data_IF_648442385113
#
_entry.id   IF_648442385113
#
_cell.length_a   1.000
_cell.length_b   1.000
_cell.length_c   1.000
_cell.angle_alpha   90.00
_cell.angle_beta   90.00
_cell.angle_gamma   90.00
#
_symmetry.space_group_name_H-M   'P 1'
#
loop_
_entity.id
_entity.type
_entity.pdbx_description
1 polymer ?
#
# COMPACT_ATOMS: atom_id res chain seq x y z
N UNK A 1 -33.16 -5.33 -15.18
CA UNK A 1 -32.28 -6.04 -14.91
C UNK A 1 -30.73 -6.21 -15.67
N UNK A 2 -29.92 -5.22 -14.87
CA UNK A 2 -29.13 -4.83 -15.60
C UNK A 2 -27.91 -6.31 -14.56
N UNK A 3 -27.03 -6.88 -15.19
CA UNK A 3 -26.36 -7.83 -14.76
C UNK A 3 -25.31 -7.27 -13.80
N UNK A 4 -25.01 -7.53 -12.68
CA UNK A 4 -24.32 -7.03 -11.68
C UNK A 4 -23.33 -8.14 -11.57
N UNK A 5 -22.79 -9.16 -12.37
CA UNK A 5 -22.02 -10.18 -12.22
C UNK A 5 -20.59 -9.34 -13.08
N UNK A 6 -20.13 -8.36 -13.44
CA UNK A 6 -18.74 -7.75 -14.03
C UNK A 6 -17.96 -7.36 -12.70
N UNK A 7 -18.17 -7.36 -11.33
CA UNK A 7 -17.55 -6.46 -10.83
C UNK A 7 -16.15 -7.69 -10.21
N UNK A 8 -16.17 -9.04 -9.91
CA UNK A 8 -14.97 -9.35 -9.57
C UNK A 8 -14.01 -9.81 -10.84
N UNK A 9 -13.03 -8.75 -10.82
CA UNK A 9 -12.01 -8.87 -11.51
C UNK A 9 -11.25 -8.60 -10.19
N UNK A 10 -10.85 -10.13 -9.61
CA UNK A 10 -9.96 -10.48 -8.66
C UNK A 10 -9.31 -10.36 -10.27
N UNK A 11 -7.80 -10.24 -10.31
CA UNK A 11 -6.82 -10.65 -11.25
C UNK A 11 -6.59 -12.02 -10.94
N UNK A 12 -7.71 -12.95 -11.93
CA UNK A 12 -7.19 -14.65 -11.36
C UNK A 12 -5.89 -14.88 -12.53
N UNK A 13 -5.25 -15.40 -11.48
CA UNK A 13 -3.77 -16.23 -11.51
C UNK A 13 -2.18 -16.14 -10.72
N UNK A 14 -2.51 -15.77 -9.84
CA UNK A 14 -1.40 -15.86 -8.94
C UNK A 14 -1.73 -17.12 -7.47
N UNK A 15 -1.58 -18.41 -8.09
CA UNK A 15 -1.83 -19.04 -6.77
C UNK A 15 -0.66 -19.18 -5.79
N UNK A 16 -0.80 -18.85 -4.19
CA UNK A 16 -0.12 -18.66 -3.69
C UNK A 16 0.70 -17.34 -3.62
N UNK A 17 0.22 -16.24 -3.95
CA UNK A 17 0.77 -14.56 -3.85
C UNK A 17 -0.29 -13.83 -2.97
N UNK A 18 0.57 -13.24 -2.03
CA UNK A 18 -0.42 -12.71 -1.33
C UNK A 18 -0.18 -11.00 -1.53
N UNK A 19 -1.57 -10.30 -1.62
CA UNK A 19 -1.81 -8.99 -2.41
C UNK A 19 -2.76 -8.26 -1.34
N UNK A 20 -1.70 -7.23 -1.16
CA UNK A 20 -1.89 -6.01 -0.34
C UNK A 20 -2.40 -4.61 -1.00
N UNK A 21 -3.63 -4.47 -0.57
CA UNK A 21 -4.37 -2.96 -0.86
C UNK A 21 -4.81 -2.35 -0.30
N UNK A 22 -5.32 -0.83 -0.92
CA UNK A 22 -6.51 -0.41 -0.13
C UNK A 22 -7.96 -0.70 -0.44
N UNK A 23 -8.38 -1.27 0.89
CA UNK A 23 -9.98 -1.82 0.23
C UNK A 23 -10.57 -0.56 -0.56
N UNK A 24 -11.30 -0.34 -1.40
CA UNK A 24 -12.48 0.34 -1.93
C UNK A 24 -13.51 0.16 -2.29
N UNK A 25 -14.04 -0.97 -2.61
CA UNK A 25 -15.57 -1.31 -2.66
C UNK A 25 -16.06 -1.90 -1.38
N UNK A 26 -17.29 -1.55 -1.36
CA UNK A 26 -17.60 -2.28 -0.16
C UNK A 26 -17.78 -3.85 0.13
N UNK A 27 -17.64 -4.96 -0.34
CA UNK A 27 -17.16 -6.08 -0.11
C UNK A 27 -15.87 -5.83 0.25
N UNK A 28 -14.67 -5.38 -0.04
CA UNK A 28 -13.56 -5.17 0.43
C UNK A 28 -13.27 -4.73 1.96
N UNK A 29 -14.56 -3.79 2.50
CA UNK A 29 -15.06 -3.12 3.26
C UNK A 29 -14.81 -3.99 4.36
N UNK A 30 -16.01 -4.98 3.99
CA UNK A 30 -17.16 -5.82 4.49
C UNK A 30 -15.95 -7.11 5.08
N UNK A 31 -15.09 -7.41 4.23
CA UNK A 31 -14.01 -8.21 4.58
C UNK A 31 -12.82 -7.20 5.48
N UNK A 32 -12.70 -6.47 5.87
CA UNK A 32 -11.75 -6.13 6.60
C UNK A 32 -12.58 -5.42 8.17
N UNK A 33 -14.01 -5.27 8.13
CA UNK A 33 -14.30 -5.17 9.34
C UNK A 33 -14.92 -6.81 9.92
N UNK A 34 -15.26 -7.64 9.05
CA UNK A 34 -15.20 -9.19 9.52
C UNK A 34 -13.69 -9.56 9.89
N UNK A 35 -12.92 -9.35 9.11
CA UNK A 35 -11.64 -9.62 9.72
C UNK A 35 -11.46 -8.98 11.22
N UNK A 36 -11.23 -7.45 11.57
CA UNK A 36 -10.99 -7.38 12.31
C UNK A 36 -11.39 -8.08 13.76
N UNK A 37 -13.26 -8.34 13.70
CA UNK A 37 -14.05 -8.74 15.07
C UNK A 37 -13.35 -10.52 14.72
N UNK A 38 -12.77 -11.25 13.50
CA UNK A 38 -12.57 -12.20 14.03
C UNK A 38 -11.36 -12.50 14.55
N UNK A 39 -10.36 -11.47 14.84
CA UNK A 39 -8.97 -11.39 15.10
C UNK A 39 -9.42 -10.92 16.43
N UNK A 40 -9.56 -9.64 16.65
CA UNK A 40 -9.62 -8.90 17.99
C UNK A 40 -10.66 -9.62 18.70
N UNK A 41 -11.49 -9.89 18.56
CA UNK A 41 -12.92 -10.02 19.58
C UNK A 41 -12.06 -11.80 19.90
N UNK A 42 -12.70 -12.72 18.84
CA UNK A 42 -12.80 -14.36 18.61
C UNK A 42 -11.30 -14.72 18.64
N UNK A 43 -10.29 -14.61 18.45
CA UNK A 43 -9.26 -14.66 18.43
C UNK A 43 -8.24 -14.60 20.08
N UNK A 44 -8.24 -13.15 19.94
CA UNK A 44 -7.62 -12.39 21.06
C UNK A 44 -8.83 -11.92 22.15
N UNK A 45 -9.81 -12.02 22.25
CA UNK A 45 -10.55 -11.65 23.76
C UNK A 45 -10.98 -11.26 23.83
N UNK A 46 -10.54 -9.67 22.98
CA UNK A 46 -11.03 -7.99 23.29
C UNK A 46 -11.97 -7.66 22.86
N UNK A 47 -12.54 -6.39 23.33
CA UNK A 47 -13.21 -5.48 23.14
C UNK A 47 -14.80 -5.94 23.50
N UNK A 48 -15.09 -6.98 23.96
CA UNK A 48 -16.18 -7.84 24.32
C UNK A 48 -17.05 -8.24 23.16
N UNK A 49 -17.19 -9.45 23.19
CA UNK A 49 -18.12 -10.20 21.76
C UNK A 49 -19.48 -8.99 21.85
N UNK A 50 -20.46 -9.13 22.98
CA UNK A 50 -21.85 -8.83 22.52
C UNK A 50 -21.51 -7.02 22.39
N UNK A 51 -20.75 -6.48 22.01
CA UNK A 51 -20.42 -4.90 21.69
C UNK A 51 -20.34 -4.56 20.12
N UNK A 52 -20.18 -6.03 19.29
CA UNK A 52 -20.67 -6.13 17.96
C UNK A 52 -21.24 -7.64 17.59
N UNK A 53 -22.61 -7.03 17.83
CA UNK A 53 -23.73 -8.42 17.52
C UNK A 53 -23.80 -8.44 15.81
N UNK A 54 -23.36 -7.63 14.66
CA UNK A 54 -22.61 -8.16 13.35
C UNK A 54 -22.18 -8.66 13.43
N UNK A 55 -21.03 -9.20 14.14
CA UNK A 55 -19.59 -9.63 13.42
C UNK A 55 -18.53 -9.06 12.72
N UNK A 56 -18.69 -7.75 13.16
CA UNK A 56 -17.94 -6.58 12.19
C UNK A 56 -17.76 -5.61 13.39
N UNK A 57 -16.29 -4.89 13.77
CA UNK A 57 -15.72 -4.53 13.79
C UNK A 57 -16.00 -3.03 12.82
N UNK A 58 -16.70 -1.66 13.28
CA UNK A 58 -16.39 -0.73 12.68
C UNK A 58 -16.84 0.69 13.43
N UNK A 59 -16.03 1.43 13.50
CA UNK A 59 -16.13 2.65 14.62
C UNK A 59 -16.23 4.15 13.14
N UNK A 60 -16.16 5.45 13.98
CA UNK A 60 -16.39 6.67 13.27
C UNK A 60 -15.59 6.94 12.77
N UNK A 61 -14.22 6.56 13.13
CA UNK A 61 -12.89 6.68 12.42
C UNK A 61 -12.84 6.00 10.91
N UNK A 62 -13.41 5.28 10.76
CA UNK A 62 -13.79 4.65 9.48
C UNK A 62 -14.49 5.46 8.37
N UNK A 63 -15.40 6.21 8.43
CA UNK A 63 -15.68 7.22 7.48
C UNK A 63 -15.41 8.90 7.89
N UNK A 64 -14.22 8.78 8.33
CA UNK A 64 -13.31 10.30 8.17
C UNK A 64 -12.69 10.30 6.62
N UNK A 65 -12.92 11.47 6.49
CA UNK A 65 -12.37 11.91 4.94
C UNK A 65 -10.69 11.62 4.37
N UNK A 66 -10.02 11.33 5.49
CA UNK A 66 -8.70 10.86 5.04
C UNK A 66 -8.54 9.10 6.11
N UNK A 67 -8.96 8.55 5.30
CA UNK A 67 -9.16 7.10 6.19
C UNK A 67 -8.47 5.98 4.86
N UNK A 68 -7.68 5.06 5.39
CA UNK A 68 -7.11 4.13 3.97
C UNK A 68 -7.28 2.75 5.27
N UNK A 69 -8.31 1.47 4.75
CA UNK A 69 -8.14 0.54 5.35
C UNK A 69 -7.57 -0.65 4.52
N UNK A 70 -5.97 -0.57 4.70
CA UNK A 70 -5.16 -1.99 4.31
C UNK A 70 -5.74 -3.23 4.39
N UNK A 71 -5.99 -3.97 3.38
CA UNK A 71 -6.23 -5.59 3.59
C UNK A 71 -5.15 -6.22 2.79
N UNK A 72 -4.99 -7.23 3.41
CA UNK A 72 -4.06 -8.28 2.69
C UNK A 72 -4.73 -10.02 2.54
N UNK A 73 -4.62 -10.08 1.24
CA UNK A 73 -5.85 -11.00 1.03
C UNK A 73 -3.99 -12.25 0.61
N UNK A 74 -4.88 -13.52 0.70
CA UNK A 74 -4.01 -14.85 0.38
C UNK A 74 -5.37 -15.57 -0.97
N UNK A 75 -5.58 -15.13 -2.45
CA UNK A 75 -6.07 -15.74 -3.20
C UNK A 75 -7.46 -14.51 -2.49
N UNK A 76 -8.64 -15.46 -2.36
CA UNK A 76 -9.57 -14.63 -2.29
C UNK A 76 -9.94 -14.08 -0.45
N UNK A 77 -9.15 -14.88 0.49
CA UNK A 77 -9.56 -14.50 1.67
C UNK A 77 -8.49 -13.43 2.51
N UNK A 78 -9.16 -12.88 3.26
CA UNK A 78 -8.58 -11.77 4.03
C UNK A 78 -7.92 -12.23 5.19
N UNK A 79 -6.48 -11.73 4.99
CA UNK A 79 -5.70 -12.34 6.55
C UNK A 79 -5.04 -11.57 7.51
N UNK A 80 -4.68 -9.83 7.03
CA UNK A 80 -4.84 -9.32 7.30
C UNK A 80 -5.17 -7.46 7.43
N UNK A 81 -4.88 -6.72 8.21
CA UNK A 81 -5.82 -5.40 8.01
C UNK A 81 -4.79 -4.48 9.19
N UNK A 82 -4.84 -3.15 8.78
CA UNK A 82 -4.40 -2.11 9.52
C UNK A 82 -5.11 -0.47 8.81
N UNK A 83 -5.53 0.10 9.56
CA UNK A 83 -6.05 1.39 8.83
C UNK A 83 -5.54 2.48 9.53
N UNK A 84 -5.25 3.21 8.54
CA UNK A 84 -4.40 4.63 8.65
C UNK A 84 -5.70 5.48 8.35
N UNK A 85 -5.49 7.07 9.16
CA UNK A 85 -5.94 8.01 9.62
C UNK A 85 -5.01 9.03 9.58
N UNK A 86 -5.61 10.45 8.88
CA UNK A 86 -4.96 11.45 8.97
C UNK A 86 -5.84 12.29 10.03
N UNK A 87 -5.66 13.20 10.87
CA UNK A 87 -6.28 13.86 11.87
C UNK A 87 -6.95 14.85 10.90
N UNK A 88 -8.84 15.49 10.36
CA UNK A 88 -9.34 16.52 9.69
C UNK A 88 -9.70 17.32 10.63
N UNK A 89 -9.03 17.84 12.41
CA UNK A 89 -10.12 18.30 13.21
C UNK A 89 -10.96 17.26 14.03
N UNK A 90 -11.53 16.57 13.65
CA UNK A 90 -11.97 14.92 14.64
C UNK A 90 -11.38 14.37 15.35
N UNK A 91 -9.80 14.31 15.87
CA UNK A 91 -9.37 13.50 16.23
C UNK A 91 -8.98 12.27 15.47
N UNK A 92 -8.29 11.67 17.06
CA UNK A 92 -7.58 10.11 15.67
C UNK A 92 -8.29 9.02 17.10
N UNK A 93 -7.87 7.73 16.39
CA UNK A 93 -8.41 6.83 17.29
C UNK A 93 -7.97 6.51 18.47
N UNK A 94 -6.38 6.44 18.55
CA UNK A 94 -5.72 6.47 20.02
C UNK A 94 -5.59 7.42 20.71
N UNK A 95 -6.65 8.81 20.75
CA UNK A 95 -6.96 9.61 21.32
C UNK A 95 -8.14 9.46 22.03
N UNK A 96 -8.99 8.44 22.11
CA UNK A 96 -9.92 7.82 22.59
C UNK A 96 -9.38 7.17 24.05
N UNK A 97 -8.91 6.64 24.13
CA UNK A 97 -7.72 6.07 24.80
C UNK A 97 -6.26 6.87 25.58
N UNK A 98 -6.02 7.61 25.12
CA UNK A 98 -4.74 7.83 26.13
C UNK A 98 -5.09 9.67 25.18
N UNK A 99 -4.16 10.19 26.37
CA UNK A 99 -4.03 11.72 26.20
C UNK A 99 -3.14 12.17 24.92
N UNK A 100 -2.99 12.57 24.72
CA UNK A 100 -1.94 13.61 23.24
C UNK A 100 -1.41 14.91 23.20
N UNK A 101 -1.94 14.95 23.73
CA UNK A 101 -1.94 16.83 24.12
C UNK A 101 -1.10 17.46 23.88
N UNK A 102 -0.02 16.79 24.71
CA UNK A 102 1.16 17.86 24.94
C UNK A 102 1.84 16.75 24.13
N UNK A 103 1.70 16.06 23.58
CA UNK A 103 2.74 15.34 22.01
C UNK A 103 2.26 16.24 20.86
N UNK A 104 1.03 16.89 21.49
CA UNK A 104 0.08 17.23 19.93
C UNK A 104 0.93 18.99 19.91
N UNK A 105 0.70 19.86 21.02
CA UNK A 105 1.52 20.73 21.53
C UNK A 105 2.72 21.24 20.91
N UNK A 106 3.94 20.18 21.56
CA UNK A 106 5.13 20.24 21.46
C UNK A 106 5.76 20.01 19.61
N UNK A 107 4.44 19.17 18.78
CA UNK A 107 4.70 18.85 17.48
C UNK A 107 4.44 20.21 16.79
N UNK A 108 3.45 20.63 17.12
CA UNK A 108 2.61 22.50 16.72
C UNK A 108 3.77 23.44 16.47
N UNK A 109 4.57 23.09 17.98
CA UNK A 109 5.49 24.06 18.33
C UNK A 109 6.89 24.37 17.24
N UNK A 110 6.97 22.86 17.35
CA UNK A 110 8.38 22.66 16.62
C UNK A 110 8.59 22.58 15.01
N UNK A 111 7.55 22.21 14.40
CA UNK A 111 7.18 22.12 13.16
C UNK A 111 6.54 23.44 12.77
N UNK A 112 5.57 24.20 13.11
CA UNK A 112 5.46 25.93 12.85
C UNK A 112 7.04 26.83 12.70
N UNK A 113 7.83 26.45 13.66
CA UNK A 113 8.97 26.97 13.30
C UNK A 113 9.67 26.88 12.18
N UNK A 114 9.71 25.51 11.50
CA UNK A 114 10.50 25.01 10.51
C UNK A 114 9.66 24.88 8.91
N UNK A 115 8.60 25.13 9.15
CA UNK A 115 7.36 24.79 8.11
C UNK A 115 6.17 25.74 7.67
N UNK A 116 6.24 26.58 6.95
CA UNK A 116 5.15 26.97 6.70
C UNK A 116 3.63 26.60 6.21
N UNK A 117 3.56 24.96 6.56
CA UNK A 117 2.32 24.42 6.44
C UNK A 117 1.73 23.90 7.93
N UNK A 118 0.97 23.28 8.18
CA UNK A 118 0.62 23.02 9.90
C UNK A 118 0.52 21.25 9.48
N UNK A 119 1.28 21.28 10.86
CA UNK A 119 1.52 19.88 11.26
C UNK A 119 0.35 18.94 11.08
N UNK A 120 0.48 17.79 9.98
CA UNK A 120 -0.70 16.68 9.67
C UNK A 120 -0.27 15.35 10.60
N UNK A 121 -0.93 15.27 11.75
CA UNK A 121 -0.71 14.08 12.62
C UNK A 121 -1.40 12.90 12.05
N UNK A 122 -1.13 11.62 12.11
CA UNK A 122 -1.87 9.97 11.25
C UNK A 122 -1.77 9.10 12.72
N UNK A 123 -2.65 7.93 12.40
CA UNK A 123 -2.77 7.38 13.05
C UNK A 123 -2.56 5.70 12.61
N UNK A 124 -1.54 5.05 13.04
CA UNK A 124 -2.05 3.44 12.55
C UNK A 124 -2.99 3.22 14.00
N UNK A 125 -4.01 2.19 13.58
CA UNK A 125 -4.99 1.70 14.21
C UNK A 125 -5.48 0.22 13.85
N UNK A 126 -6.40 -0.46 14.32
CA UNK A 126 -6.91 -1.74 13.81
C UNK A 126 -5.80 -2.41 13.01
N UNK A 127 -4.84 -2.79 13.94
CA UNK A 127 -3.47 -4.40 12.99
C UNK A 127 -4.08 -5.44 13.36
N UNK A 128 -5.14 -6.06 12.33
CA UNK A 128 -5.57 -7.55 12.69
C UNK A 128 -4.47 -8.77 11.61
N UNK A 129 -4.00 -9.47 12.26
CA UNK A 129 -3.37 -10.46 11.49
C UNK A 129 -4.10 -11.74 12.14
N UNK A 130 -5.08 -12.99 11.10
CA UNK A 130 -5.30 -13.99 11.82
C UNK A 130 -3.73 -14.92 12.37
N UNK A 131 -4.21 -15.37 13.18
CA UNK A 131 -3.69 -16.23 14.16
C UNK A 131 -2.28 -17.11 13.39
N UNK A 132 -2.72 -17.71 12.28
CA UNK A 132 -2.36 -19.01 11.11
C UNK A 132 -1.14 -18.08 10.46
N UNK A 133 -1.17 -16.44 10.51
CA UNK A 133 -0.38 -15.44 9.54
C UNK A 133 0.28 -14.79 10.73
N UNK A 134 0.56 -15.37 11.53
CA UNK A 134 1.06 -13.90 12.55
C UNK A 134 2.94 -14.16 12.66
N UNK A 135 3.01 -15.83 11.70
CA UNK A 135 4.82 -15.84 11.97
C UNK A 135 4.85 -15.06 9.93
N UNK A 136 4.42 -14.82 9.37
CA UNK A 136 4.17 -14.39 8.20
C UNK A 136 4.70 -12.65 8.56
N UNK A 137 6.01 -12.31 9.09
CA UNK A 137 6.39 -10.74 9.20
C UNK A 137 6.81 -10.49 8.00
N UNK A 138 7.27 -11.05 6.85
CA UNK A 138 6.75 -10.03 5.61
C UNK A 138 5.21 -9.33 5.30
N UNK A 139 4.21 -10.36 5.62
CA UNK A 139 2.63 -9.53 5.58
C UNK A 139 2.89 -7.99 6.23
N UNK A 140 3.50 -8.50 7.71
CA UNK A 140 3.20 -7.49 8.57
C UNK A 140 4.19 -6.04 8.11
N UNK A 141 5.01 -6.47 7.84
CA UNK A 141 5.99 -5.28 7.22
C UNK A 141 5.56 -4.72 5.84
N UNK A 142 4.78 -5.37 5.16
CA UNK A 142 4.37 -4.73 3.58
C UNK A 142 3.23 -3.93 4.03
N UNK A 143 2.36 -4.50 4.88
CA UNK A 143 1.12 -3.10 5.55
C UNK A 143 1.62 -2.36 6.08
N UNK A 144 2.90 -2.31 6.54
CA UNK A 144 3.36 -0.79 7.28
C UNK A 144 4.01 0.23 6.22
N UNK A 145 4.56 -0.77 5.60
CA UNK A 145 5.15 0.31 3.69
C UNK A 145 4.29 0.93 2.74
N UNK A 146 3.29 -0.32 3.03
CA UNK A 146 2.01 0.19 2.70
C UNK A 146 1.73 1.75 3.06
N UNK A 147 0.82 1.10 4.03
CA UNK A 147 0.66 2.32 5.21
C UNK A 147 1.91 3.80 5.05
N UNK A 148 2.86 3.43 4.97
CA UNK A 148 3.96 4.95 5.09
C UNK A 148 3.62 5.25 3.34
N UNK A 149 3.62 4.77 2.03
CA UNK A 149 3.19 5.21 1.40
C UNK A 149 2.11 6.22 1.67
N UNK A 150 0.52 5.94 1.80
CA UNK A 150 -0.70 6.06 2.39
C UNK A 150 0.02 7.59 3.03
N UNK A 151 0.42 7.84 4.03
CA UNK A 151 1.16 8.55 4.46
C UNK A 151 1.38 9.77 4.31
N UNK A 152 2.69 9.46 3.48
CA UNK A 152 3.65 10.47 2.55
C UNK A 152 2.60 11.31 1.83
N UNK A 153 1.75 10.46 0.48
CA UNK A 153 1.08 11.11 -0.47
C UNK A 153 0.08 12.20 0.63
N UNK A 154 -0.19 11.71 1.84
CA UNK A 154 -1.29 12.98 2.40
C UNK A 154 -0.24 14.07 3.25
N UNK A 155 1.02 14.04 3.04
CA UNK A 155 1.87 15.06 3.80
C UNK A 155 1.71 14.68 5.01
N UNK A 156 1.93 13.56 5.79
CA UNK A 156 1.88 13.88 6.90
C UNK A 156 3.09 13.66 7.83
N UNK A 157 3.27 14.24 8.57
CA UNK A 157 4.26 15.04 9.60
C UNK A 157 4.96 14.30 10.63
N UNK A 158 3.54 13.36 11.54
CA UNK A 158 3.82 12.71 12.40
C UNK A 158 2.71 11.32 12.38
N UNK A 159 2.76 10.44 13.04
CA UNK A 159 2.43 9.12 13.60
C UNK A 159 1.83 9.33 14.96
N UNK A 160 0.92 8.76 15.47
CA UNK A 160 0.73 8.42 17.00
C UNK A 160 -0.19 7.08 16.43
N UNK A 161 -0.05 6.22 17.74
CA UNK A 161 -0.51 5.02 17.79
C UNK A 161 -0.64 4.55 19.63
N UNK A 162 -2.18 3.53 19.80
CA UNK A 162 -2.35 3.09 20.74
C UNK A 162 -1.98 1.85 20.26
N UNK A 163 -0.62 0.94 21.09
CA UNK A 163 0.00 -0.49 20.91
C UNK A 163 -0.12 -1.30 21.79
N UNK A 164 -0.73 -2.91 21.51
CA UNK A 164 -0.50 -3.14 22.15
C UNK A 164 1.26 -3.57 22.83
N UNK A 165 1.17 -3.86 24.32
CA UNK A 165 2.42 -3.07 24.72
C UNK A 165 3.82 -4.75 24.58
N UNK A 166 2.89 -6.17 24.22
CA UNK A 166 3.57 -7.28 23.41
C UNK A 166 4.37 -7.04 22.09
N UNK A 167 3.43 -6.32 21.84
CA UNK A 167 4.02 -5.51 20.19
C UNK A 167 4.76 -4.40 20.06
N UNK A 168 4.83 -3.63 21.53
CA UNK A 168 5.51 -2.48 21.44
C UNK A 168 7.03 -2.02 20.47
N UNK A 169 7.78 -3.38 20.82
CA UNK A 169 9.14 -3.70 20.47
C UNK A 169 9.72 -3.54 18.80
N UNK A 170 8.19 -3.91 18.63
CA UNK A 170 8.07 -4.23 17.21
C UNK A 170 7.78 -2.54 16.27
N UNK A 171 7.23 -1.68 17.00
CA UNK A 171 7.41 -0.84 16.45
C UNK A 171 8.25 0.28 16.83
N UNK A 172 8.82 -0.08 17.69
CA UNK A 172 10.22 0.68 18.38
C UNK A 172 11.58 0.26 16.90
N UNK A 173 11.17 -0.87 16.52
CA UNK A 173 11.90 -1.25 15.04
C UNK A 173 11.64 0.05 13.85
N UNK A 174 10.72 0.52 13.65
CA UNK A 174 10.10 1.17 12.50
C UNK A 174 9.92 2.61 12.60
N UNK A 175 10.63 3.02 14.08
CA UNK A 175 10.88 4.16 14.70
C UNK A 175 10.11 5.05 15.23
N UNK A 176 9.39 4.02 15.99
CA UNK A 176 8.37 4.67 16.80
C UNK A 176 9.05 4.40 18.42
N UNK A 177 8.38 6.10 19.22
CA UNK A 177 9.14 5.99 20.73
C UNK A 177 7.59 6.48 21.14
N UNK A 178 7.75 5.23 22.83
CA UNK A 178 6.75 5.23 23.59
C UNK A 178 6.32 6.62 24.24
N UNK A 179 5.79 7.25 24.38
CA UNK A 179 5.13 8.32 24.39
C UNK A 179 5.25 8.64 26.24
N UNK A 180 4.57 7.22 26.92
CA UNK A 180 4.41 6.67 28.65
C UNK A 180 4.69 5.14 28.74
N UNK A 181 4.21 4.80 29.91
CA UNK A 181 4.54 3.35 30.15
C UNK A 181 2.55 2.89 29.67
N UNK A 182 2.86 1.50 29.88
CA UNK A 182 1.60 0.74 29.41
C UNK A 182 0.25 1.12 30.15
N UNK A 183 -0.47 0.82 29.76
CA UNK A 183 -1.87 1.02 30.61
C UNK A 183 -2.90 -0.19 29.99
N UNK A 184 -3.26 -0.30 30.95
CA UNK A 184 -4.75 -1.16 30.76
C UNK A 184 -5.74 -0.27 30.47
N UNK A 185 -6.46 -0.75 29.23
CA UNK A 185 -7.87 -0.01 29.08
C UNK A 185 -8.99 -0.91 28.95
N UNK A 186 -9.97 -0.97 30.08
CA UNK A 186 -10.85 -1.73 30.01
C UNK A 186 -11.79 -1.35 28.44
N UNK A 187 -12.10 -0.61 27.46
CA UNK A 187 -12.55 -0.76 26.36
C UNK A 187 -12.06 -2.06 25.84
N UNK A 188 -11.07 -1.93 25.94
CA UNK A 188 -9.56 -2.56 24.84
C UNK A 188 -9.97 -4.21 25.13
N UNK A 189 -9.72 -4.42 26.36
CA UNK A 189 -9.09 -5.64 27.35
C UNK A 189 -7.84 -6.11 27.54
N UNK A 190 -7.34 -4.94 27.08
CA UNK A 190 -5.13 -5.08 26.98
C UNK A 190 -4.95 -4.12 27.44
N UNK A 191 -3.28 -4.02 27.73
CA UNK A 191 -2.05 -3.44 27.93
C UNK A 191 -2.17 -2.67 26.87
N UNK A 192 -2.21 -1.60 26.60
CA UNK A 192 -1.40 -0.71 25.75
C UNK A 192 -0.90 0.49 25.88
N UNK A 193 0.95 0.86 25.23
CA UNK A 193 1.50 1.69 25.05
C UNK A 193 1.28 2.87 24.00
N UNK A 194 1.37 4.22 24.64
CA UNK A 194 1.05 5.50 23.58
C UNK A 194 2.40 5.39 22.83
N UNK A 195 2.32 5.28 21.57
CA UNK A 195 3.30 5.98 21.13
C UNK A 195 3.49 6.67 19.98
N UNK A 196 4.70 7.35 19.21
CA UNK A 196 4.75 8.29 18.26
C UNK A 196 5.88 8.06 17.16
N UNK A 197 5.94 8.26 16.26
CA UNK A 197 6.88 8.42 15.48
C UNK A 197 6.67 9.93 14.12
N UNK A 198 8.02 10.35 13.95
CA UNK A 198 8.26 11.57 12.62
C UNK A 198 8.05 10.67 11.71
N UNK A 199 6.97 11.44 10.75
CA UNK A 199 6.62 10.59 9.72
C UNK A 199 7.78 10.04 8.94
N UNK A 200 8.86 11.36 8.80
CA UNK A 200 10.10 10.89 7.89
C UNK A 200 11.46 9.40 8.35
N UNK A 201 11.01 9.31 9.54
CA UNK A 201 11.33 7.97 10.49
C UNK A 201 11.35 6.90 9.72
N UNK A 202 9.77 6.88 10.01
CA UNK A 202 8.65 5.68 9.38
C UNK A 202 8.90 5.55 7.86
N UNK A 203 8.91 6.33 7.51
CA UNK A 203 9.04 6.59 5.32
C UNK A 203 10.40 5.98 5.32
N UNK A 204 11.69 6.84 5.50
CA UNK A 204 12.57 5.95 5.40
C UNK A 204 12.96 4.05 5.82
N UNK A 205 11.94 4.26 6.89
CA UNK A 205 12.77 2.75 7.39
C UNK A 205 11.56 1.86 6.13
N UNK A 206 11.01 2.42 5.60
CA UNK A 206 10.13 1.51 4.65
C UNK A 206 10.56 1.52 3.41
N UNK A 207 11.03 2.72 3.12
CA UNK A 207 11.47 2.76 1.98
C UNK A 207 13.13 3.01 1.70
N UNK A 208 13.75 3.65 2.45
CA UNK A 208 14.85 3.65 2.54
C UNK A 208 16.02 4.52 1.62
N UNK A 209 16.77 3.14 0.70
CA UNK A 209 17.45 3.26 -0.69
C UNK A 209 16.30 3.17 -2.13
N UNK A 210 15.51 2.78 -1.76
CA UNK A 210 14.20 3.34 -2.87
C UNK A 210 13.99 4.89 -3.45
N UNK A 211 14.08 5.90 -2.28
CA UNK A 211 14.01 7.38 -2.58
C UNK A 211 14.44 7.97 -4.12
N UNK A 212 15.02 7.19 -4.92
CA UNK A 212 15.22 7.73 -6.10
C UNK A 212 14.23 7.02 -7.41
N UNK A 213 13.96 5.92 -6.77
CA UNK A 213 12.69 5.02 -7.60
C UNK A 213 10.83 5.64 -6.89
N UNK A 214 11.29 6.10 -5.83
CA UNK A 214 10.01 6.69 -5.18
C UNK A 214 9.46 8.18 -5.69
N UNK A 215 9.69 8.71 -6.98
CA UNK A 215 9.40 9.54 -7.45
C UNK A 215 8.33 8.77 -8.45
N UNK A 216 8.55 7.88 -9.05
CA UNK A 216 7.53 6.67 -9.79
C UNK A 216 6.14 6.95 -8.47
N UNK A 217 6.85 6.38 -7.31
CA UNK A 217 5.40 6.54 -6.23
C UNK A 217 5.01 7.41 -5.69
N UNK A 218 5.39 8.29 -5.25
CA UNK A 218 4.76 9.96 -5.63
C UNK A 218 3.81 9.68 -6.75
N UNK A 219 4.35 9.62 -7.76
CA UNK A 219 3.21 9.60 -8.83
C UNK A 219 1.85 8.57 -8.65
N UNK A 220 1.59 7.75 -8.24
CA UNK A 220 1.01 6.51 -8.01
C UNK A 220 0.01 7.09 -6.56
N UNK A 221 0.47 8.47 -5.95
CA UNK A 221 -0.22 8.07 -4.44
C UNK A 221 -0.17 6.91 -3.41
N UNK A 222 -1.26 6.75 -3.33
CA UNK A 222 -1.95 5.82 -2.57
C UNK A 222 -2.35 4.11 -3.09
N UNK A 223 -2.08 4.47 -3.94
CA UNK A 223 -2.79 3.44 -5.68
C UNK A 223 -2.37 2.12 -5.78
N UNK A 224 -1.09 2.31 -5.24
CA UNK A 224 -0.13 0.89 -5.39
C UNK A 224 -0.48 0.16 -4.49
N UNK A 225 -0.88 -0.91 -5.03
CA UNK A 225 -0.33 -2.54 -4.50
C UNK A 225 0.76 -3.25 -4.05
N UNK A 226 0.72 -3.96 -3.08
CA UNK A 226 2.11 -5.51 -3.04
C UNK A 226 1.65 -6.45 -3.24
N UNK A 227 2.59 -6.93 -3.48
CA UNK A 227 2.51 -8.42 -4.12
C UNK A 227 3.61 -9.32 -3.62
N UNK A 228 3.41 -10.09 -2.74
CA UNK A 228 4.41 -11.27 -1.77
C UNK A 228 4.38 -12.57 -2.37
N UNK A 229 5.51 -13.17 -3.41
CA UNK A 229 5.42 -13.90 -3.90
C UNK A 229 6.29 -15.03 -3.71
N UNK A 230 6.71 -16.26 -3.01
CA UNK A 230 7.43 -17.14 -2.88
C UNK A 230 8.59 -17.14 -3.91
N UNK A 231 9.57 -17.79 -4.01
CA UNK A 231 10.32 -18.72 -4.99
C UNK A 231 9.79 -19.35 -5.94
N UNK A 232 10.58 -19.00 -7.41
CA UNK A 232 9.82 -19.89 -8.79
C UNK A 232 8.81 -19.74 -9.03
N UNK A 233 7.89 -18.46 -8.61
CA UNK A 233 6.44 -18.17 -8.78
C UNK A 233 6.18 -17.31 -10.51
N UNK A 234 5.67 -17.89 -10.95
CA UNK A 234 5.47 -17.00 -12.25
C UNK A 234 4.54 -15.55 -12.12
N UNK A 235 5.24 -14.45 -11.97
CA UNK A 235 4.44 -13.09 -11.98
C UNK A 235 3.17 -13.21 -13.26
N UNK A 236 3.61 -13.45 -14.84
CA UNK A 236 3.01 -13.58 -15.46
C UNK A 236 3.89 -14.19 -16.64
N UNK A 237 3.49 -14.73 -17.82
CA UNK A 237 3.58 -15.22 -18.54
C UNK A 237 3.51 -14.70 -20.02
N UNK A 238 4.87 -15.09 -20.98
CA UNK A 238 4.58 -14.78 -22.08
C UNK A 238 3.17 -14.92 -23.26
N UNK A 239 2.42 -14.18 -23.29
CA UNK A 239 1.45 -13.94 -24.15
C UNK A 239 0.17 -13.89 -23.34
N UNK A 240 0.29 -13.85 -22.02
CA UNK A 240 -0.43 -13.57 -20.83
C UNK A 240 -1.44 -12.25 -21.61
N UNK A 241 -2.46 -11.35 -21.18
CA UNK A 241 -3.52 -10.77 -21.02
C UNK A 241 -1.94 -9.72 -20.35
N UNK A 242 -2.35 -8.52 -21.20
CA UNK A 242 -1.93 -7.12 -20.13
C UNK A 242 -2.54 -6.64 -18.85
N UNK A 243 -2.03 -5.73 -18.25
CA UNK A 243 -2.81 -5.44 -16.92
C UNK A 243 -1.87 -4.59 -15.79
N UNK A 244 -0.89 -5.18 -15.21
CA UNK A 244 0.40 -4.32 -13.98
C UNK A 244 1.47 -4.49 -14.78
N UNK A 245 2.45 -3.06 -14.13
CA UNK A 245 3.61 -3.09 -14.24
C UNK A 245 4.27 -3.30 -12.55
N UNK A 246 5.50 -3.47 -12.09
CA UNK A 246 5.93 -3.98 -11.15
C UNK A 246 7.00 -3.58 -11.00
N UNK A 247 7.58 -2.98 -9.43
CA UNK A 247 8.74 -2.61 -8.96
C UNK A 247 9.06 -3.81 -8.19
N UNK A 248 10.57 -4.45 -8.41
CA UNK A 248 10.69 -5.19 -7.17
C UNK A 248 11.89 -4.18 -5.81
N UNK A 249 10.85 -4.57 -4.58
CA UNK A 249 10.96 -4.03 -3.67
C UNK A 249 11.73 -4.98 -2.63
N UNK A 250 11.99 -6.24 -3.10
CA UNK A 250 12.72 -7.40 -2.15
C UNK A 250 13.07 -8.65 -3.02
N UNK A 251 14.20 -9.01 -2.87
CA UNK A 251 14.68 -10.27 -4.20
C UNK A 251 14.63 -9.95 -5.45
N UNK A 252 14.11 -10.87 -6.54
CA UNK A 252 15.27 -11.00 -7.89
C UNK A 252 14.29 -11.86 -8.55
N UNK A 253 13.87 -11.09 -9.79
CA UNK A 253 13.17 -11.83 -10.78
C UNK A 253 14.20 -12.18 -12.03
N UNK A 254 13.54 -12.98 -12.95
CA UNK A 254 14.17 -13.37 -14.11
C UNK A 254 12.71 -12.75 -14.99
N UNK A 255 13.39 -12.87 -16.19
CA UNK A 255 12.66 -12.09 -17.36
C UNK A 255 12.80 -13.08 -18.39
N UNK A 256 12.29 -13.88 -19.02
CA UNK A 256 12.69 -14.97 -20.04
C UNK A 256 11.82 -14.97 -21.01
N UNK A 257 12.14 -15.67 -22.27
CA UNK A 257 11.36 -15.54 -23.41
C UNK A 257 11.50 -16.97 -23.76
N UNK A 258 10.07 -17.72 -24.20
CA UNK A 258 10.38 -19.21 -24.79
C UNK A 258 10.94 -19.01 -26.71
N UNK A 259 12.08 -19.93 -26.83
CA UNK A 259 12.39 -19.82 -28.32
C UNK A 259 11.39 -21.06 -28.99
N UNK A 260 11.91 -20.90 -30.59
CA UNK A 260 11.30 -21.65 -31.45
C UNK A 260 11.36 -23.07 -31.10
N UNK A 261 12.21 -23.50 -30.77
CA UNK A 261 12.89 -24.78 -30.05
C UNK A 261 12.28 -25.50 -28.62
N UNK A 262 11.60 -24.53 -27.78
CA UNK A 262 10.73 -24.80 -26.65
C UNK A 262 12.02 -24.35 -25.41
N UNK A 263 13.49 -23.89 -25.72
CA UNK A 263 14.45 -23.75 -24.48
C UNK A 263 13.66 -22.03 -24.12
N UNK A 264 13.84 -22.30 -22.91
CA UNK A 264 13.89 -21.01 -22.06
C UNK A 264 15.00 -20.19 -22.59
N UNK A 265 14.97 -18.65 -23.15
CA UNK A 265 15.95 -17.92 -23.04
C UNK A 265 15.90 -16.85 -22.41
N UNK A 266 16.63 -16.88 -21.38
CA UNK A 266 17.14 -15.44 -19.82
C UNK A 266 17.12 -14.43 -20.74
N UNK A 267 16.69 -13.37 -20.89
CA UNK A 267 17.15 -12.13 -21.02
C UNK A 267 17.57 -10.91 -19.91
N UNK A 268 16.96 -11.46 -18.82
CA UNK A 268 17.67 -10.03 -17.92
C UNK A 268 17.38 -10.73 -16.54
N UNK A 269 18.10 -10.51 -15.51
CA UNK A 269 17.59 -10.49 -14.07
C UNK A 269 17.65 -9.38 -13.60
N UNK A 270 16.52 -9.14 -12.85
CA UNK A 270 15.84 -7.86 -12.33
C UNK A 270 16.23 -7.77 -10.38
N UNK A 271 16.27 -6.69 -10.01
CA UNK A 271 16.70 -6.67 -8.73
C UNK A 271 15.54 -5.64 -8.09
N UNK A 272 16.25 -5.44 -6.83
CA UNK A 272 15.49 -4.05 -6.04
C UNK A 272 15.71 -2.60 -6.83
N UNK A 273 14.36 -1.96 -6.89
CA UNK A 273 14.14 -0.41 -7.77
C UNK A 273 13.51 -1.08 -8.93
N UNK A 274 14.14 -2.10 -9.79
CA UNK A 274 13.93 -2.01 -11.04
C UNK A 274 12.40 -2.41 -11.75
N UNK A 275 12.29 -1.78 -12.58
CA UNK A 275 10.86 -2.17 -12.77
C UNK A 275 10.56 -2.57 -14.11
N UNK A 276 9.91 -3.71 -14.09
CA UNK A 276 9.50 -4.35 -15.45
C UNK A 276 7.59 -4.56 -15.60
N UNK A 277 7.76 -4.94 -17.01
CA UNK A 277 6.05 -4.97 -17.27
C UNK A 277 5.23 -3.96 -17.27
N UNK A 278 6.05 -2.40 -17.74
CA UNK A 278 5.52 -1.51 -17.64
C UNK A 278 4.80 -1.41 -19.03
N UNK A 279 5.14 -1.68 -20.39
CA UNK A 279 4.53 -1.64 -21.51
C UNK A 279 3.01 -2.28 -21.53
N UNK A 280 2.69 -2.97 -20.68
CA UNK A 280 1.01 -3.26 -20.12
C UNK A 280 0.48 -2.33 -19.95
N UNK A 281 0.56 -1.27 -19.18
CA UNK A 281 0.40 -0.10 -19.10
C UNK A 281 -0.03 0.68 -20.19
N UNK A 282 0.37 0.62 -20.94
CA UNK A 282 0.12 1.66 -22.37
C UNK A 282 -0.12 0.71 -23.42
N UNK A 283 0.57 -0.19 -23.65
CA UNK A 283 0.42 -0.73 -25.15
C UNK A 283 -0.98 -2.11 -24.47
N UNK A 284 -2.20 -2.08 -25.09
CA UNK A 284 -2.44 -3.49 -25.40
C UNK A 284 -2.07 -4.59 -25.87
N UNK A 285 -0.50 -4.59 -25.92
CA UNK A 285 -0.53 -6.02 -26.53
C UNK A 285 0.06 -7.14 -25.35
N UNK A 286 0.20 -8.56 -25.39
CA UNK A 286 -0.05 -9.30 -25.23
C UNK A 286 1.62 -9.20 -23.98
N UNK A 287 1.99 -9.78 -23.23
CA UNK A 287 3.60 -10.13 -22.57
C UNK A 287 4.31 -10.82 -23.61
N UNK A 288 5.34 -9.65 -23.82
CA UNK A 288 6.46 -10.16 -24.21
C UNK A 288 7.50 -11.31 -23.84
N UNK A 289 7.38 -11.07 -22.65
CA UNK A 289 8.51 -12.31 -22.22
C UNK A 289 7.64 -12.53 -20.88
N UNK A 290 7.88 -13.51 -20.41
CA UNK A 290 7.35 -14.14 -19.02
C UNK A 290 8.84 -13.50 -17.79
N UNK A 291 8.05 -13.08 -16.84
CA UNK A 291 8.63 -12.59 -15.41
C UNK A 291 8.44 -13.99 -14.39
N UNK A 292 9.41 -14.62 -13.57
CA UNK A 292 9.19 -15.72 -12.80
C UNK A 292 10.64 -15.34 -11.50
N UNK A 293 10.14 -15.24 -10.23
CA UNK A 293 10.66 -15.19 -9.00
C UNK A 293 12.12 -16.10 -9.23
N UNK A 294 13.04 -15.21 -8.96
CA UNK A 294 14.08 -16.27 -7.93
C UNK A 294 14.23 -16.33 -6.57
N UNK A 295 13.85 -16.13 -5.66
CA UNK A 295 13.76 -15.82 -4.18
C UNK A 295 12.61 -15.63 -3.87
N UNK A 296 12.42 -15.80 -2.45
CA UNK A 296 10.65 -15.25 -1.81
C UNK A 296 10.74 -13.41 -2.26
N UNK A 297 9.85 -12.69 -3.09
CA UNK A 297 10.01 -11.59 -3.72
C UNK A 297 9.15 -10.80 -3.55
N UNK A 298 9.01 -9.21 -2.89
CA UNK A 298 8.38 -8.48 -3.05
C UNK A 298 8.19 -7.34 -3.66
N UNK A 299 6.96 -7.21 -4.80
CA UNK A 299 6.73 -6.40 -5.59
C UNK A 299 5.85 -5.18 -5.38
N UNK A 300 6.21 -3.96 -5.87
CA UNK A 300 5.19 -3.12 -5.62
C UNK A 300 4.48 -2.88 -7.21
N UNK A 301 3.17 -3.69 -7.45
CA UNK A 301 2.17 -3.36 -8.45
C UNK A 301 1.38 -2.14 -8.91
N UNK A 302 1.51 -2.13 -9.78
CA UNK A 302 1.31 -0.95 -10.54
C UNK A 302 -0.27 -1.18 -11.35
N UNK A 303 -1.50 -0.98 -10.98
CA UNK A 303 -2.56 -1.40 -11.97
C UNK A 303 -2.54 -0.04 -13.15
N UNK A 304 -3.36 -0.58 -14.44
CA UNK A 304 -3.45 0.07 -15.41
C UNK A 304 -4.49 1.51 -15.18
N UNK A 305 -5.43 1.13 -14.92
CA UNK A 305 -6.43 1.64 -13.94
C UNK A 305 -6.26 2.69 -13.75
N UNK A 306 -5.77 2.87 -12.36
CA UNK A 306 -4.57 3.63 -11.55
C UNK A 306 -3.96 4.53 -11.85
N UNK A 307 -3.15 4.11 -12.74
CA UNK A 307 -1.95 4.87 -13.71
C UNK A 307 -2.81 5.96 -14.96
N UNK A 308 -3.96 5.73 -15.50
CA UNK A 308 -4.60 6.66 -16.39
C UNK A 308 -5.06 7.35 -15.54
N UNK A 309 -6.00 7.22 -14.25
CA UNK A 309 -6.57 7.66 -13.22
C UNK A 309 -5.61 9.19 -13.21
N UNK A 310 -4.44 8.55 -12.54
CA UNK A 310 -3.35 9.84 -12.39
C UNK A 310 -3.13 10.31 -13.42
N UNK A 311 -2.69 10.34 -14.86
CA UNK A 311 -2.34 10.76 -15.91
C UNK A 311 -3.44 12.14 -16.07
N UNK A 312 -4.44 11.19 -15.62
CA UNK A 312 -5.53 12.63 -15.75
C UNK A 312 -6.32 13.55 -14.53
N UNK A 313 -5.47 13.12 -13.36
CA UNK A 313 -5.62 14.06 -12.53
C UNK A 313 -4.72 15.47 -12.35
N UNK A 314 -2.91 14.39 -12.70
CA UNK A 314 -2.11 15.60 -12.63
C UNK A 314 -1.53 15.17 -14.18
N UNK A 315 -1.88 15.95 -15.46
CA UNK A 315 -0.95 15.77 -16.42
C UNK A 315 0.46 16.44 -16.47
N UNK A 316 0.42 17.39 -15.60
CA UNK A 316 2.12 18.00 -15.42
C UNK A 316 3.64 17.26 -15.20
N UNK A 317 3.05 15.72 -14.44
CA UNK A 317 3.88 14.93 -14.44
C UNK A 317 4.11 13.82 -15.59
N UNK A 318 3.43 13.82 -16.27
CA UNK A 318 3.57 12.95 -17.56
C UNK A 318 4.77 12.79 -17.79
N UNK A 319 5.93 14.16 -18.05
CA UNK A 319 7.21 14.40 -18.36
C UNK A 319 7.70 13.74 -16.95
N UNK A 320 7.76 13.37 -15.67
CA UNK A 320 8.53 13.00 -14.83
C UNK A 320 8.27 11.70 -14.74
N UNK A 321 6.98 11.12 -15.06
CA UNK A 321 6.59 9.70 -15.82
C UNK A 321 7.65 8.61 -16.89
N UNK A 322 7.84 9.83 -18.21
CA UNK A 322 8.30 9.09 -19.02
C UNK A 322 9.78 9.22 -19.15
N UNK A 323 10.43 9.69 -17.89
CA UNK A 323 11.93 9.47 -17.48
C UNK A 323 11.95 8.29 -16.64
N UNK A 324 10.90 7.80 -16.08
CA UNK A 324 10.97 6.41 -15.02
C UNK A 324 11.03 5.30 -15.66
N UNK A 325 9.89 5.42 -17.51
CA UNK A 325 9.71 4.65 -18.43
C UNK A 325 10.50 4.45 -19.67
N UNK A 326 12.10 4.51 -19.57
CA UNK A 326 13.00 4.28 -20.54
C UNK A 326 12.71 3.83 -21.77
N UNK A 327 12.01 2.40 -21.12
CA UNK A 327 11.61 1.46 -21.99
C UNK A 327 10.70 2.19 -23.37
N UNK A 328 9.92 2.85 -22.47
CA UNK A 328 8.10 3.41 -23.21
C UNK A 328 8.96 4.46 -24.31
N UNK A 329 9.87 5.02 -24.12
CA UNK A 329 11.02 5.86 -24.93
C UNK A 329 11.50 5.68 -25.98
N UNK A 330 12.15 4.05 -26.05
CA UNK A 330 12.86 3.45 -27.14
C UNK A 330 12.02 2.47 -27.77
N UNK A 331 10.71 2.23 -27.68
CA UNK A 331 9.68 1.80 -28.54
C UNK A 331 9.68 2.51 -29.74
N UNK A 332 9.46 1.61 -31.30
CA UNK A 332 8.88 2.79 -32.49
C UNK A 332 7.73 3.10 -32.30
N UNK A 333 7.05 4.08 -31.24
CA UNK A 333 6.30 4.60 -30.82
C UNK A 333 5.21 4.96 -32.05
N UNK A 334 4.27 4.77 -32.28
CA UNK A 334 3.01 4.72 -33.20
C UNK A 334 2.59 5.88 -32.41
N UNK A 335 3.33 6.90 -32.50
CA UNK A 335 3.04 8.35 -31.48
C UNK A 335 1.41 9.36 -31.38
N UNK A 336 0.14 8.58 -32.65
CA UNK A 336 -0.80 9.34 -32.63
C UNK A 336 -1.84 8.87 -31.28
N UNK A 337 -1.33 7.82 -30.04
CA UNK A 337 -2.49 7.47 -29.14
C UNK A 337 -1.39 8.44 -28.21
N UNK A 338 -0.36 8.73 -27.82
CA UNK A 338 -0.18 9.37 -26.78
C UNK A 338 -0.50 11.10 -26.74
N UNK A 339 -0.84 11.65 -28.39
CA UNK A 339 -1.14 12.87 -28.43
C UNK A 339 -2.83 13.12 -28.41
N UNK A 340 -3.35 11.87 -28.15
CA UNK A 340 -5.28 12.05 -28.29
C UNK A 340 -5.12 12.07 -27.06
N UNK A 341 -4.72 11.59 -25.70
CA UNK A 341 -4.73 11.60 -24.20
C UNK A 341 -4.44 13.16 -24.10
N UNK A 342 -3.91 14.08 -24.61
CA UNK A 342 -3.67 15.52 -23.92
C UNK A 342 -4.38 16.37 -24.43
N UNK A 343 -5.10 16.76 -23.66
CA UNK A 343 -6.30 17.55 -24.62
C UNK A 343 -5.75 19.12 -25.12
N UNK A 344 -6.62 19.36 -25.86
CA UNK A 344 -5.55 20.87 -26.93
C UNK A 344 -5.03 21.86 -25.92
N UNK A 345 -6.25 21.56 -25.07
CA UNK A 345 -6.18 22.98 -24.37
C UNK A 345 -4.46 22.98 -23.21
N UNK A 346 -3.64 22.04 -22.94
CA UNK A 346 -2.52 22.17 -22.30
C UNK A 346 -1.36 22.20 -23.32
N UNK A 347 -1.25 22.07 -24.21
CA UNK A 347 -0.13 22.48 -25.65
C UNK A 347 0.03 24.08 -25.57
N UNK A 348 -0.61 24.65 -25.60
CA UNK A 348 -0.78 25.86 -25.72
C UNK A 348 0.43 27.48 -24.73
N UNK A 349 1.06 26.35 -24.05
CA UNK A 349 1.83 27.77 -22.81
C UNK A 349 3.14 27.27 -23.24
N UNK A 350 4.06 26.61 -23.71
CA UNK A 350 5.48 26.75 -23.88
C UNK A 350 6.22 27.15 -25.15
N UNK A 351 5.98 28.58 -24.88
CA UNK A 351 6.89 29.20 -25.94
C UNK A 351 8.22 30.08 -24.52
#
# INVERSE_FOLDING_TARGET
MLNIEKARTVSAGLPSAIRLKVARTPEELEDVYRLRYQVHVIEDGKFGEQSFPDGRIVDAFDDMSYVANIVAYEGSEAVGTLRINLDSGQGLPPEEHYNFGDFRHGVTESWNRNHDTPARIGSASMLAVQRSWRHRRDVIRAMFKLGAGIGHSWDGSHIIAAVNAKTAGMYERIGFESLDSEQWIEGIGDHVVPMACKFSAFHSWAFGDLIDSLKTLDFFSYRFQRVILAADKVVFRQGDDHGEAYIVDIGAIRISKGGESGEELTLATLGHGQLFGELSLIDTQPRSAQATTLTTTELIALDREDFFSELEAQPHRIRDMLKIFPSVCAAPMNWPLCWRMVPPSSVLSIR
#
